data_IF_532021231664
#
_entry.id   IF_532021231664
#
_cell.length_a   1.000
_cell.length_b   1.000
_cell.length_c   1.000
_cell.angle_alpha   90.00
_cell.angle_beta   90.00
_cell.angle_gamma   90.00
#
_symmetry.space_group_name_H-M   'P 1'
#
loop_
_entity.id
_entity.type
_entity.pdbx_description
1 polymer ?
#
# COMPACT_ATOMS: atom_id res chain seq x y z
N UNK A 1 -11.31 43.94 0.37
CA UNK A 1 -11.55 42.76 -0.18
C UNK A 1 -11.09 41.19 0.87
N UNK A 2 -9.89 41.25 1.45
CA UNK A 2 -9.03 40.39 2.40
C UNK A 2 -9.88 40.20 3.30
N UNK A 3 -10.30 40.90 4.01
CA UNK A 3 -11.86 40.70 5.24
C UNK A 3 -12.98 40.26 4.92
N UNK A 4 -13.10 40.00 3.48
CA UNK A 4 -14.23 38.59 3.33
C UNK A 4 -13.68 37.56 3.19
N UNK A 5 -12.64 37.27 2.17
CA UNK A 5 -11.96 35.84 2.06
C UNK A 5 -11.43 35.37 3.25
N UNK A 6 -10.81 36.57 4.52
CA UNK A 6 -10.76 35.71 6.24
C UNK A 6 -12.10 35.21 6.17
N UNK A 7 -13.65 36.06 5.93
CA UNK A 7 -14.59 35.33 6.69
C UNK A 7 -14.48 34.41 6.55
N UNK A 8 -15.36 34.24 4.75
CA UNK A 8 -15.13 32.48 4.11
C UNK A 8 -14.53 31.49 4.66
N UNK A 9 -13.16 31.85 4.78
CA UNK A 9 -12.38 30.96 5.08
C UNK A 9 -12.35 30.15 6.72
N UNK A 10 -12.53 31.24 7.47
CA UNK A 10 -12.83 31.06 8.88
C UNK A 10 -14.25 30.48 9.25
N UNK A 11 -15.16 30.67 8.32
CA UNK A 11 -16.31 30.19 8.29
C UNK A 11 -16.33 28.51 8.17
N UNK A 12 -15.20 28.05 6.87
CA UNK A 12 -15.46 26.96 5.72
C UNK A 12 -14.28 26.25 7.49
N UNK A 13 -13.16 26.82 7.15
CA UNK A 13 -12.34 25.64 8.74
C UNK A 13 -12.46 25.38 9.56
N UNK A 14 -13.53 25.98 10.34
CA UNK A 14 -14.29 25.59 11.57
C UNK A 14 -14.71 24.40 11.43
N UNK A 15 -15.61 24.54 11.28
CA UNK A 15 -16.56 23.45 10.69
C UNK A 15 -15.63 22.26 10.05
N UNK A 16 -14.80 22.49 8.97
CA UNK A 16 -14.08 21.33 8.39
C UNK A 16 -13.11 20.79 10.05
N UNK A 17 -12.44 21.39 10.60
CA UNK A 17 -11.66 21.14 12.02
C UNK A 17 -12.20 20.09 12.54
N UNK A 18 -13.88 20.46 13.28
CA UNK A 18 -14.79 19.61 14.07
C UNK A 18 -15.37 18.41 13.03
N UNK A 19 -15.62 18.49 12.26
CA UNK A 19 -15.72 17.68 11.42
C UNK A 19 -14.74 15.98 11.34
N UNK A 20 -13.44 16.47 10.95
CA UNK A 20 -11.98 15.79 11.10
C UNK A 20 -11.86 15.37 12.48
N UNK A 21 -11.98 16.13 13.52
CA UNK A 21 -11.89 15.43 15.20
C UNK A 21 -12.72 14.94 15.07
N UNK A 22 -13.63 14.74 14.81
CA UNK A 22 -15.03 13.99 15.15
C UNK A 22 -14.72 12.78 14.67
N UNK A 23 -14.63 12.73 13.24
CA UNK A 23 -14.30 11.41 12.84
C UNK A 23 -12.98 10.97 13.05
N UNK A 24 -12.22 11.26 13.44
CA UNK A 24 -10.52 11.09 14.12
C UNK A 24 -11.09 9.85 15.86
N UNK A 25 -11.83 10.79 16.43
CA UNK A 25 -12.51 10.31 17.58
C UNK A 25 -13.29 8.85 17.59
N UNK A 26 -14.24 9.17 16.59
CA UNK A 26 -14.96 7.82 16.23
C UNK A 26 -14.17 7.00 15.44
N UNK A 27 -13.76 6.66 14.45
CA UNK A 27 -12.36 6.02 14.29
C UNK A 27 -11.63 4.97 15.36
N UNK A 28 -11.15 6.14 16.31
CA UNK A 28 -10.05 5.47 17.34
C UNK A 28 -10.68 4.70 18.39
N UNK A 29 -12.38 5.37 18.66
CA UNK A 29 -13.21 4.32 19.67
C UNK A 29 -13.52 3.19 18.74
N UNK A 30 -13.63 3.06 17.73
CA UNK A 30 -14.11 1.73 16.68
C UNK A 30 -13.17 0.67 16.95
N UNK A 31 -11.78 1.40 16.28
CA UNK A 31 -10.60 0.64 15.88
C UNK A 31 -10.09 -0.28 17.67
N UNK A 32 -10.30 0.85 18.80
CA UNK A 32 -9.82 0.43 19.88
C UNK A 32 -10.81 -1.00 20.58
N UNK A 33 -12.02 -0.40 20.40
CA UNK A 33 -12.79 -1.53 20.44
C UNK A 33 -12.39 -2.83 19.70
N UNK A 34 -12.55 -2.77 18.54
CA UNK A 34 -12.58 -4.07 17.70
C UNK A 34 -11.01 -4.70 17.87
N UNK A 35 -9.95 -4.35 18.58
CA UNK A 35 -8.89 -4.79 18.40
C UNK A 35 -8.02 -4.90 20.05
N UNK A 36 -8.89 -4.81 21.21
CA UNK A 36 -8.75 -4.91 22.46
C UNK A 36 -7.56 -5.81 22.87
N UNK A 37 -7.71 -7.04 22.86
CA UNK A 37 -6.85 -7.99 22.78
C UNK A 37 -5.64 -7.97 21.75
N UNK A 38 -5.42 -7.08 20.72
CA UNK A 38 -4.21 -7.01 20.27
C UNK A 38 -3.24 -5.78 20.93
N UNK A 39 -3.79 -4.91 21.90
CA UNK A 39 -2.78 -4.16 22.73
C UNK A 39 -2.52 -4.74 24.37
N UNK A 40 -3.38 -6.42 24.65
CA UNK A 40 -2.89 -6.67 25.41
C UNK A 40 -0.80 -6.76 25.75
N UNK A 41 -1.00 -6.02 26.12
CA UNK A 41 1.08 -5.97 26.56
C UNK A 41 1.68 -4.65 26.45
N UNK A 42 1.05 -3.88 25.60
CA UNK A 42 1.50 -2.38 24.92
C UNK A 42 0.94 -1.71 26.03
N UNK A 43 2.01 -0.30 26.41
CA UNK A 43 1.63 0.92 27.26
C UNK A 43 0.64 1.95 26.37
N UNK A 44 0.15 2.48 27.10
CA UNK A 44 -1.16 3.84 26.57
C UNK A 44 -0.28 4.47 26.01
N UNK A 45 1.30 4.76 26.23
CA UNK A 45 1.75 5.56 25.26
C UNK A 45 2.31 5.25 24.05
N UNK A 46 2.67 3.96 24.13
CA UNK A 46 2.72 3.18 22.60
C UNK A 46 1.53 3.28 22.09
N UNK A 47 0.31 3.48 22.65
CA UNK A 47 -1.15 3.07 21.92
C UNK A 47 -1.95 4.18 21.09
N UNK A 48 -1.28 5.10 21.72
CA UNK A 48 -1.25 6.72 21.18
C UNK A 48 -0.72 7.10 20.44
N UNK A 49 0.77 6.28 20.47
CA UNK A 49 1.88 6.54 19.61
C UNK A 49 1.62 6.04 18.02
N UNK A 50 0.87 4.62 17.97
CA UNK A 50 0.22 3.76 17.27
C UNK A 50 -0.75 5.00 16.16
N UNK A 51 -2.07 5.10 17.20
CA UNK A 51 -2.74 5.33 16.75
C UNK A 51 -2.54 7.08 15.57
N UNK A 52 -1.47 8.17 16.56
CA UNK A 52 -1.28 9.27 15.87
C UNK A 52 -0.44 8.56 14.44
N UNK A 53 0.16 7.81 14.42
CA UNK A 53 0.83 7.12 13.08
C UNK A 53 0.10 6.38 12.37
N UNK A 54 -1.11 6.23 12.42
CA UNK A 54 -2.20 5.99 11.42
C UNK A 54 -3.45 7.11 10.98
N UNK A 55 -3.39 8.31 11.70
CA UNK A 55 -3.91 9.43 11.66
C UNK A 55 -4.27 9.88 10.15
N UNK A 56 -2.63 9.94 9.49
CA UNK A 56 -2.53 9.96 8.10
C UNK A 56 -3.34 9.50 7.52
N UNK A 57 -3.49 8.12 7.18
CA UNK A 57 -3.90 6.71 6.70
C UNK A 57 -5.55 7.42 7.01
N UNK A 58 -5.81 7.65 8.24
CA UNK A 58 -7.72 8.26 7.99
C UNK A 58 -7.87 8.99 7.22
N UNK A 59 -6.71 10.06 7.42
CA UNK A 59 -6.97 11.98 6.75
C UNK A 59 -7.43 11.26 5.61
N UNK A 60 -6.40 10.09 4.52
CA UNK A 60 -6.46 10.65 3.05
C UNK A 60 -8.03 9.82 2.47
N UNK A 61 -8.89 8.97 3.55
CA UNK A 61 -10.00 8.79 3.39
C UNK A 61 -11.06 9.66 3.62
N UNK A 62 -11.12 10.21 4.69
CA UNK A 62 -12.39 11.01 5.29
C UNK A 62 -12.26 12.45 4.78
N UNK A 63 -10.93 12.89 5.15
CA UNK A 63 -10.66 14.50 4.69
C UNK A 63 -11.45 15.14 3.10
N UNK A 64 -11.84 14.26 2.15
CA UNK A 64 -12.99 14.31 0.88
C UNK A 64 -14.29 14.84 1.57
N UNK A 65 -14.72 13.76 2.66
CA UNK A 65 -15.98 13.76 3.05
C UNK A 65 -16.22 14.67 4.09
N UNK A 66 -15.21 14.81 4.85
CA UNK A 66 -15.41 16.42 5.75
C UNK A 66 -15.21 17.40 5.15
N UNK A 67 -14.37 18.00 3.90
CA UNK A 67 -14.53 18.77 3.32
C UNK A 67 -15.58 19.11 2.48
N UNK A 68 -16.13 18.20 1.84
CA UNK A 68 -18.03 18.33 1.14
C UNK A 68 -19.25 18.42 2.77
N UNK A 69 -18.98 18.17 3.51
CA UNK A 69 -19.74 18.15 4.89
C UNK A 69 -19.68 19.48 5.41
N UNK A 70 -18.42 19.88 5.36
CA UNK A 70 -17.74 21.71 6.21
C UNK A 70 -18.43 22.56 4.91
N UNK A 71 -18.12 22.00 3.69
CA UNK A 71 -18.42 23.27 2.39
C UNK A 71 -20.12 23.40 3.04
N UNK A 72 -21.15 22.05 2.69
CA UNK A 72 -22.30 22.23 3.00
C UNK A 72 -22.77 22.68 4.08
N UNK A 73 -22.42 22.83 5.12
CA UNK A 73 -22.45 23.51 6.67
C UNK A 73 -22.43 25.33 6.58
N UNK A 74 -21.19 25.55 5.63
CA UNK A 74 -20.83 26.78 5.71
C UNK A 74 -21.66 27.17 4.93
N UNK A 75 -22.38 27.10 3.70
CA UNK A 75 -23.06 27.47 2.63
C UNK A 75 -24.32 27.48 3.27
N UNK A 76 -24.84 26.36 3.59
CA UNK A 76 -26.21 26.33 4.58
C UNK A 76 -26.36 27.65 5.27
N UNK A 77 -25.46 28.21 6.25
CA UNK A 77 -24.99 28.87 7.36
C UNK A 77 -25.18 30.50 6.91
N UNK A 78 -24.05 30.26 6.04
CA UNK A 78 -24.75 31.52 5.02
C UNK A 78 -25.68 32.05 4.23
N UNK A 79 -26.28 31.07 3.91
CA UNK A 79 -27.68 31.14 3.22
C UNK A 79 -28.74 31.33 4.53
N UNK A 80 -28.63 31.00 5.33
CA UNK A 80 -30.21 31.48 6.52
C UNK A 80 -29.71 32.31 7.54
N UNK A 81 -28.64 32.97 7.43
CA UNK A 81 -27.90 34.47 7.86
C UNK A 81 -28.37 35.46 6.14
N UNK A 82 -29.14 35.24 5.37
CA UNK A 82 -29.39 36.19 4.20
C UNK A 82 -27.69 36.81 3.68
N UNK A 83 -26.53 36.14 3.99
CA UNK A 83 -25.82 37.12 3.66
C UNK A 83 -25.08 37.00 2.85
N UNK A 84 -25.40 35.91 2.11
CA UNK A 84 -25.25 35.22 0.79
C UNK A 84 -26.01 36.45 -0.40
N UNK A 85 -27.17 36.36 0.33
CA UNK A 85 -27.88 37.80 -0.70
C UNK A 85 -27.62 38.81 -0.47
N UNK A 86 -27.00 39.43 0.80
CA UNK A 86 -26.59 40.55 1.19
C UNK A 86 -25.15 40.99 0.20
N UNK A 87 -24.16 39.75 -0.16
CA UNK A 87 -23.06 39.85 -0.72
C UNK A 87 -23.17 39.99 -1.93
N UNK A 88 -24.45 39.27 -2.89
CA UNK A 88 -25.09 39.58 -3.73
C UNK A 88 -25.77 41.29 -4.38
N UNK A 89 -26.47 41.53 -3.43
CA UNK A 89 -26.88 42.59 -3.53
C UNK A 89 -25.87 43.62 -3.55
N UNK A 90 -24.49 43.21 -2.77
CA UNK A 90 -23.28 44.59 -2.89
C UNK A 90 -22.52 44.42 -4.33
N UNK A 91 -23.17 43.63 -5.12
CA UNK A 91 -22.56 43.62 -6.74
C UNK A 91 -21.40 42.61 -6.61
N UNK A 92 -21.03 41.53 -5.21
CA UNK A 92 -20.26 40.60 -5.36
C UNK A 92 -20.99 39.15 -6.25
N UNK A 93 -19.77 38.83 -7.49
CA UNK A 93 -20.32 37.96 -8.47
C UNK A 93 -20.28 36.60 -7.44
N UNK A 94 -21.18 35.52 -7.84
CA UNK A 94 -20.89 34.68 -6.91
C UNK A 94 -20.02 33.64 -7.52
N UNK A 95 -19.42 33.53 -8.51
CA UNK A 95 -17.55 33.23 -8.65
C UNK A 95 -16.93 33.84 -7.69
N UNK A 96 -16.67 35.21 -7.16
CA UNK A 96 -15.94 35.95 -6.28
C UNK A 96 -15.85 35.27 -4.97
N UNK A 97 -17.39 34.94 -4.74
CA UNK A 97 -17.64 34.22 -3.56
C UNK A 97 -16.72 32.76 -3.55
N UNK A 98 -17.04 32.18 -4.17
CA UNK A 98 -16.34 30.92 -4.50
C UNK A 98 -15.04 30.69 -4.39
N UNK A 99 -13.95 31.51 -4.80
CA UNK A 99 -12.81 31.33 -5.03
C UNK A 99 -12.08 31.02 -3.62
N UNK A 100 -12.39 31.90 -2.57
CA UNK A 100 -11.60 30.89 -1.02
C UNK A 100 -11.68 29.79 -0.97
N UNK A 101 -13.31 29.08 -1.43
CA UNK A 101 -13.45 27.51 -1.32
C UNK A 101 -12.64 26.53 -2.11
N UNK A 102 -12.38 27.11 -3.19
CA UNK A 102 -11.57 26.55 -4.28
C UNK A 102 -10.07 26.55 -4.17
N UNK A 103 -9.94 27.75 -3.34
CA UNK A 103 -8.14 27.68 -2.91
C UNK A 103 -8.12 26.69 -1.74
N UNK A 104 -9.26 26.79 -0.87
CA UNK A 104 -9.05 25.51 0.09
C UNK A 104 -9.23 24.34 -0.86
N UNK A 105 -9.59 23.65 -1.32
CA UNK A 105 -10.23 22.49 -2.32
C UNK A 105 -8.44 22.15 -2.67
N UNK A 106 -8.14 23.46 -3.63
CA UNK A 106 -6.73 23.03 -4.06
C UNK A 106 -5.25 22.58 -2.76
N UNK A 107 -5.81 23.83 -2.10
CA UNK A 107 -4.46 22.90 -1.24
C UNK A 107 -4.66 21.62 -0.30
N UNK A 108 -5.98 21.52 -0.23
CA UNK A 108 -6.39 20.26 0.80
C UNK A 108 -6.13 19.16 -0.13
N UNK A 109 -6.54 19.49 -1.29
CA UNK A 109 -6.04 18.36 -2.50
C UNK A 109 -4.75 17.76 -2.69
N UNK A 110 -3.78 19.41 -2.91
CA UNK A 110 -2.52 18.83 -2.60
C UNK A 110 -1.73 18.55 -1.25
N UNK A 111 -2.52 18.81 -0.49
CA UNK A 111 -2.16 18.43 0.84
C UNK A 111 -2.39 16.59 0.96
N UNK A 112 -3.67 16.32 0.85
CA UNK A 112 -3.98 14.87 0.69
C UNK A 112 -2.98 13.98 -0.30
N UNK A 113 -2.57 14.49 -2.05
CA UNK A 113 -1.86 13.85 -2.73
C UNK A 113 -0.23 13.63 -1.45
N UNK A 114 0.16 14.77 -0.83
CA UNK A 114 1.42 14.32 0.03
C UNK A 114 1.14 13.63 1.10
N UNK A 115 0.28 13.52 1.62
CA UNK A 115 0.01 12.40 2.59
C UNK A 115 0.23 10.96 2.39
N UNK A 116 -1.05 10.72 1.02
CA UNK A 116 -0.71 9.60 0.38
C UNK A 116 0.39 9.25 0.17
N UNK A 117 0.90 9.81 -0.67
CA UNK A 117 2.27 9.48 -1.58
C UNK A 117 3.37 9.09 -0.41
N UNK A 118 3.64 10.06 0.58
CA UNK A 118 5.09 10.43 1.50
C UNK A 118 4.22 9.62 2.89
N UNK A 119 3.27 10.58 3.75
CA UNK A 119 3.39 10.56 4.76
C UNK A 119 2.82 9.05 5.20
N UNK A 120 1.54 8.58 4.71
CA UNK A 120 0.61 7.37 5.14
C UNK A 120 1.73 6.34 5.08
N UNK A 121 2.04 5.96 3.98
CA UNK A 121 2.81 4.52 3.78
C UNK A 121 4.00 4.58 4.70
N UNK A 122 4.61 5.47 5.27
CA UNK A 122 5.49 5.24 6.13
C UNK A 122 5.33 5.36 7.53
N UNK A 123 3.81 5.61 7.90
CA UNK A 123 3.28 5.55 9.09
C UNK A 123 3.08 4.67 9.53
N UNK A 124 1.86 4.16 8.39
CA UNK A 124 1.73 2.81 8.81
C UNK A 124 2.59 1.50 8.78
N UNK A 125 3.57 1.74 8.00
CA UNK A 125 4.78 0.55 8.41
C UNK A 125 5.52 1.11 9.32
N UNK A 126 5.74 2.15 10.15
CA UNK A 126 6.25 2.09 11.36
C UNK A 126 5.54 1.31 13.03
N UNK A 127 3.65 2.42 12.57
CA UNK A 127 2.80 1.31 13.25
C UNK A 127 3.05 0.02 13.63
N UNK A 128 2.86 -0.96 12.02
CA UNK A 128 2.90 -1.91 11.99
C UNK A 128 4.36 -2.75 12.40
N UNK A 129 5.05 -2.21 13.18
CA UNK A 129 6.89 -2.22 13.26
C UNK A 129 6.64 -2.56 14.68
N UNK A 130 5.96 -1.58 15.64
CA UNK A 130 5.87 -1.40 17.12
C UNK A 130 5.15 -2.54 16.85
N UNK A 131 3.74 -2.80 16.31
CA UNK A 131 2.35 -3.93 16.66
C UNK A 131 3.37 -5.12 16.97
N UNK A 132 4.11 -5.13 15.94
CA UNK A 132 5.30 -6.81 15.91
C UNK A 132 5.84 -6.62 16.73
N UNK A 133 6.95 -5.89 17.14
CA UNK A 133 7.76 -6.13 18.33
C UNK A 133 7.19 -6.04 19.56
N UNK A 134 5.90 -5.55 19.50
CA UNK A 134 5.58 -6.02 21.12
C UNK A 134 4.80 -7.19 20.99
N UNK A 135 4.81 -8.14 19.99
CA UNK A 135 4.48 -9.46 19.83
C UNK A 135 5.52 -10.26 19.73
N UNK A 136 5.42 -11.30 21.27
CA UNK A 136 6.56 -11.97 21.30
C UNK A 136 7.06 -13.26 19.99
N UNK A 137 6.46 -13.07 18.82
CA UNK A 137 6.58 -13.80 17.61
C UNK A 137 7.20 -13.15 16.77
N UNK A 138 7.99 -11.96 17.05
CA UNK A 138 8.40 -11.09 15.70
C UNK A 138 9.15 -11.30 15.48
N UNK A 139 9.40 -12.50 13.92
CA UNK A 139 10.44 -12.69 13.00
C UNK A 139 10.23 -11.79 12.34
N UNK A 140 11.45 -11.10 11.66
CA UNK A 140 11.13 -9.78 10.34
C UNK A 140 10.62 -10.88 9.03
N UNK A 141 10.74 -11.79 8.87
CA UNK A 141 10.74 -13.20 8.27
C UNK A 141 8.91 -13.16 7.61
N UNK A 142 8.42 -12.88 6.45
CA UNK A 142 7.65 -12.97 5.49
C UNK A 142 7.35 -14.78 5.76
N UNK A 143 5.92 -14.93 6.01
CA UNK A 143 5.86 -16.42 5.43
C UNK A 143 5.19 -16.88 4.44
N UNK A 144 4.97 -18.02 4.31
CA UNK A 144 4.15 -18.39 3.51
C UNK A 144 4.08 -17.77 1.93
N UNK A 145 4.88 -17.40 1.32
CA UNK A 145 4.88 -16.17 0.25
C UNK A 145 4.45 -16.97 -1.01
N UNK A 146 3.98 -16.74 -2.23
CA UNK A 146 3.40 -17.21 -3.15
C UNK A 146 3.48 -16.15 -4.34
N UNK A 147 4.46 -15.84 -5.30
CA UNK A 147 4.20 -15.70 -6.60
C UNK A 147 4.97 -15.99 -7.69
N UNK A 148 4.41 -15.10 -8.76
CA UNK A 148 4.99 -16.19 -10.30
C UNK A 148 5.73 -14.50 -11.31
N UNK A 149 6.66 -15.26 -11.04
CA UNK A 149 8.02 -14.28 -12.41
C UNK A 149 7.38 -14.52 -13.56
N UNK A 150 6.48 -13.84 -14.10
CA UNK A 150 6.15 -13.05 -15.74
C UNK A 150 6.86 -13.62 -16.38
N UNK A 151 8.53 -13.00 -16.70
CA UNK A 151 9.30 -12.94 -17.30
C UNK A 151 9.69 -14.40 -17.81
N UNK A 152 10.19 -15.41 -16.93
CA UNK A 152 10.91 -16.39 -17.21
C UNK A 152 9.22 -17.83 -16.82
N UNK A 153 8.06 -17.20 -16.32
CA UNK A 153 7.20 -18.23 -16.24
C UNK A 153 7.51 -19.03 -14.75
N UNK A 154 8.44 -18.55 -14.06
CA UNK A 154 8.68 -19.05 -13.06
C UNK A 154 7.58 -19.01 -11.65
N UNK A 155 7.01 -20.03 -11.10
CA UNK A 155 6.37 -19.78 -9.79
C UNK A 155 7.10 -20.06 -8.77
N UNK A 156 7.05 -19.14 -7.48
CA UNK A 156 7.88 -19.15 -6.71
C UNK A 156 7.06 -19.57 -5.28
N UNK A 157 7.47 -20.47 -4.85
CA UNK A 157 7.06 -20.87 -3.16
C UNK A 157 7.79 -20.68 -2.58
N UNK A 158 8.44 -19.56 -1.25
CA UNK A 158 8.84 -19.34 -0.26
C UNK A 158 8.44 -19.19 1.39
N UNK A 159 8.61 -20.69 2.08
CA UNK A 159 7.69 -20.77 3.40
C UNK A 159 8.20 -19.09 4.27
N UNK A 160 9.94 -19.34 3.94
CA UNK A 160 9.90 -17.61 5.07
C UNK A 160 11.07 -17.00 4.31
N UNK A 161 10.82 -15.80 4.11
CA UNK A 161 11.91 -14.79 3.52
C UNK A 161 12.09 -13.55 4.03
N UNK A 162 13.25 -13.20 4.49
CA UNK A 162 14.04 -12.07 5.02
C UNK A 162 14.22 -10.70 3.94
N UNK A 163 13.39 -10.14 3.92
CA UNK A 163 13.59 -8.88 2.86
C UNK A 163 14.33 -7.86 3.04
N UNK A 164 15.21 -7.47 4.55
CA UNK A 164 16.21 -7.07 4.85
C UNK A 164 17.63 -7.47 4.45
N UNK A 165 17.77 -8.96 4.89
CA UNK A 165 18.99 -9.70 4.06
C UNK A 165 18.55 -10.57 2.51
N UNK A 166 17.69 -10.82 2.50
CA UNK A 166 17.38 -11.21 1.08
C UNK A 166 17.76 -13.02 1.43
N UNK A 167 18.11 -13.62 2.65
CA UNK A 167 17.66 -14.73 3.03
C UNK A 167 16.21 -15.95 2.62
N UNK A 168 16.27 -16.80 2.50
CA UNK A 168 15.02 -17.49 2.14
C UNK A 168 15.55 -18.85 2.72
N UNK A 169 14.18 -19.46 3.59
CA UNK A 169 14.00 -20.73 4.01
C UNK A 169 13.17 -21.47 3.25
N UNK A 170 13.04 -22.48 2.74
CA UNK A 170 12.61 -23.69 2.11
C UNK A 170 11.99 -22.98 0.79
N UNK A 171 12.91 -22.44 0.37
CA UNK A 171 12.59 -22.01 -1.13
C UNK A 171 11.81 -23.35 -2.37
N UNK A 172 11.06 -23.21 -3.11
CA UNK A 172 10.59 -24.22 -4.24
C UNK A 172 10.72 -23.17 -5.30
N UNK A 173 11.30 -23.69 -6.30
CA UNK A 173 10.76 -22.89 -7.82
C UNK A 173 10.36 -23.78 -8.99
N UNK A 174 9.25 -23.23 -9.51
CA UNK A 174 9.03 -24.22 -10.84
C UNK A 174 8.80 -23.79 -11.70
N UNK A 175 9.08 -24.52 -13.36
CA UNK A 175 8.71 -23.60 -14.29
C UNK A 175 8.57 -24.97 -15.58
N UNK A 176 7.82 -24.33 -16.12
CA UNK A 176 7.30 -25.29 -17.26
C UNK A 176 8.05 -24.90 -18.79
N UNK A 177 8.96 -25.92 -19.60
CA UNK A 177 9.21 -25.65 -20.56
C UNK A 177 9.63 -26.71 -21.43
N UNK A 178 8.54 -26.62 -23.13
CA UNK A 178 8.92 -27.19 -23.41
C UNK A 178 7.91 -28.83 -23.41
N UNK A 179 7.06 -28.79 -22.77
CA UNK A 179 5.91 -29.35 -21.90
C UNK A 179 7.19 -30.62 -20.96
N UNK A 180 8.76 -30.23 -20.83
CA UNK A 180 8.66 -30.47 -19.09
C UNK A 180 8.68 -29.27 -17.90
N UNK A 181 7.99 -30.15 -17.17
CA UNK A 181 8.16 -29.38 -15.68
C UNK A 181 9.66 -29.59 -15.05
N UNK A 182 10.01 -28.29 -14.79
CA UNK A 182 11.25 -28.34 -13.54
C UNK A 182 10.77 -28.01 -12.18
N UNK A 183 10.91 -28.25 -11.06
CA UNK A 183 11.11 -28.19 -9.82
C UNK A 183 11.96 -28.00 -9.50
N UNK A 184 12.89 -26.94 -7.91
CA UNK A 184 13.93 -26.58 -7.83
C UNK A 184 13.69 -26.33 -6.16
N UNK A 185 13.67 -27.46 -5.30
CA UNK A 185 13.60 -27.52 -4.12
C UNK A 185 14.97 -26.87 -2.92
N UNK A 186 14.71 -26.23 -2.16
CA UNK A 186 15.93 -26.06 -1.17
C UNK A 186 15.57 -25.72 -0.23
N UNK A 187 16.82 -26.32 1.36
CA UNK A 187 16.59 -26.08 2.46
C UNK A 187 16.80 -24.37 2.57
N UNK A 188 17.56 -23.49 1.80
CA UNK A 188 17.57 -22.11 2.30
C UNK A 188 18.31 -21.61 0.61
N UNK A 189 18.26 -20.37 0.59
CA UNK A 189 18.59 -19.41 -0.16
C UNK A 189 19.06 -18.35 0.03
N UNK A 190 20.49 -17.94 -0.73
CA UNK A 190 21.02 -16.59 -0.53
C UNK A 190 21.14 -15.64 -1.58
N UNK A 191 21.47 -14.67 -1.78
CA UNK A 191 22.13 -13.76 -2.80
C UNK A 191 23.62 -13.05 -2.57
N UNK A 192 24.07 -14.23 -3.88
CA UNK A 192 25.54 -14.06 -3.70
C UNK A 192 26.46 -14.10 -5.04
N UNK A 193 27.24 -12.70 -5.55
CA UNK A 193 27.82 -13.20 -7.02
C UNK A 193 26.98 -12.25 -7.71
N UNK A 194 25.82 -11.91 -7.45
CA UNK A 194 24.69 -11.64 -8.71
C UNK A 194 23.90 -12.78 -9.12
N UNK A 195 23.85 -13.88 -8.25
CA UNK A 195 22.57 -15.18 -8.31
C UNK A 195 22.40 -15.89 -7.00
N UNK A 196 21.37 -16.17 -7.51
CA UNK A 196 20.60 -17.11 -6.08
C UNK A 196 21.81 -18.51 -6.21
N UNK A 197 22.42 -18.78 -4.46
CA UNK A 197 22.88 -19.63 -4.19
C UNK A 197 21.79 -20.43 -3.32
N UNK A 198 21.61 -21.39 -3.44
CA UNK A 198 20.71 -22.31 -2.84
C UNK A 198 21.58 -23.64 -2.50
N UNK A 199 21.51 -23.84 -1.01
CA UNK A 199 22.15 -24.90 -0.17
C UNK A 199 21.22 -26.17 -0.27
N UNK A 200 21.35 -27.36 -0.01
CA UNK A 200 21.03 -28.51 0.24
C UNK A 200 19.74 -28.21 -1.00
N UNK A 201 19.82 -28.06 -2.37
CA UNK A 201 19.21 -28.15 -3.35
C UNK A 201 18.45 -29.56 -4.08
N UNK A 202 17.19 -29.82 -4.19
CA UNK A 202 17.11 -31.23 -5.09
C UNK A 202 16.22 -30.35 -6.30
N UNK A 203 16.71 -30.44 -7.36
CA UNK A 203 16.12 -30.41 -8.54
C UNK A 203 15.34 -31.64 -9.55
N UNK A 204 14.15 -31.28 -9.50
CA UNK A 204 12.89 -32.72 -9.88
C UNK A 204 12.64 -32.28 -11.59
N UNK A 205 12.71 -33.27 -12.37
CA UNK A 205 12.32 -32.73 -13.71
C UNK A 205 11.22 -33.60 -13.88
N UNK A 206 9.94 -33.58 -14.65
CA UNK A 206 8.70 -34.30 -14.51
C UNK A 206 8.74 -34.04 -16.69
N UNK A 207 8.72 -35.14 -17.36
CA UNK A 207 8.70 -35.31 -18.80
C UNK A 207 7.60 -36.33 -18.97
N UNK A 208 6.50 -36.51 -19.43
CA UNK A 208 5.75 -35.21 -19.58
C UNK A 208 5.56 -34.27 -18.48
N UNK A 209 5.44 -32.52 -18.79
CA UNK A 209 4.94 -32.01 -17.53
C UNK A 209 3.54 -32.16 -16.61
N UNK A 210 2.88 -32.91 -17.17
CA UNK A 210 1.79 -33.85 -16.23
C UNK A 210 1.97 -34.97 -15.21
N UNK A 211 3.07 -35.65 -15.66
CA UNK A 211 3.66 -36.66 -15.12
C UNK A 211 3.44 -36.25 -13.25
N UNK A 212 3.09 -37.61 -12.50
CA UNK A 212 3.13 -37.23 -10.64
C UNK A 212 4.82 -37.86 -10.38
N UNK A 213 5.24 -38.37 -11.05
CA UNK A 213 6.45 -38.89 -11.16
C UNK A 213 7.60 -38.45 -11.40
N UNK A 214 8.59 -37.80 -10.81
CA UNK A 214 9.70 -37.35 -11.39
C UNK A 214 10.39 -37.99 -12.19
N UNK A 215 10.89 -37.78 -13.71
CA UNK A 215 11.60 -38.68 -14.79
C UNK A 215 13.43 -38.67 -14.29
N UNK A 216 13.53 -37.34 -13.99
CA UNK A 216 14.90 -36.93 -12.66
C UNK A 216 14.89 -36.25 -11.65
N UNK A 217 16.09 -36.94 -10.54
CA UNK A 217 16.17 -35.80 -9.34
C UNK A 217 17.65 -36.30 -9.37
N UNK A 218 17.88 -34.60 -8.81
CA UNK A 218 19.46 -34.06 -8.64
C UNK A 218 19.35 -33.86 -7.52
N UNK A 219 20.15 -34.50 -6.22
CA UNK A 219 20.15 -33.32 -5.46
C UNK A 219 21.82 -33.11 -4.78
N UNK A 220 21.71 -31.74 -4.55
CA UNK A 220 23.03 -31.07 -4.85
C UNK A 220 23.19 -30.36 -3.21
N UNK A 221 24.35 -30.27 -2.90
CA UNK A 221 24.76 -29.25 -1.77
C UNK A 221 24.50 -27.71 -1.81
N UNK A 222 25.13 -27.71 -3.24
CA UNK A 222 24.90 -25.57 -3.62
C UNK A 222 24.57 -26.09 -4.70
N UNK A 223 23.63 -25.65 -5.64
CA UNK A 223 23.07 -25.14 -6.52
C UNK A 223 23.20 -23.89 -6.99
N UNK A 224 23.99 -23.15 -7.73
CA UNK A 224 23.77 -22.14 -8.48
C UNK A 224 22.70 -21.32 -9.37
N UNK A 225 21.74 -21.09 -8.48
CA UNK A 225 20.60 -20.30 -9.63
C UNK A 225 20.57 -18.84 -10.41
N UNK A 226 21.87 -19.36 -11.72
CA UNK A 226 22.17 -18.16 -12.64
C UNK A 226 20.97 -18.44 -13.64
N UNK A 227 20.37 -19.13 -13.82
CA UNK A 227 18.67 -19.02 -14.33
C UNK A 227 18.04 -18.79 -13.36
N UNK A 228 17.97 -18.90 -12.40
CA UNK A 228 16.71 -18.77 -12.14
C UNK A 228 16.47 -17.29 -11.41
N UNK A 229 15.65 -16.52 -11.91
CA UNK A 229 15.26 -15.24 -12.08
C UNK A 229 14.99 -14.11 -10.87
N UNK A 230 15.01 -12.77 -10.81
CA UNK A 230 14.39 -12.13 -9.94
C UNK A 230 16.28 -11.62 -8.87
N UNK A 231 16.51 -10.26 -9.39
CA UNK A 231 17.21 -10.03 -8.33
C UNK A 231 16.38 -9.15 -7.20
N UNK A 232 16.56 -9.78 -5.55
CA UNK A 232 16.46 -9.29 -4.32
C UNK A 232 15.23 -8.19 -4.50
N UNK A 233 15.53 -7.06 -5.11
CA UNK A 233 14.84 -5.81 -5.57
C UNK A 233 13.44 -6.23 -6.00
N UNK A 234 14.06 -7.07 -7.53
CA UNK A 234 12.30 -7.46 -7.90
C UNK A 234 12.02 -8.40 -7.24
N UNK A 235 12.20 -9.25 -6.44
CA UNK A 235 11.46 -10.55 -5.53
C UNK A 235 10.87 -9.69 -5.05
N UNK A 236 11.09 -8.78 -4.08
CA UNK A 236 11.13 -7.92 -3.06
C UNK A 236 9.44 -6.98 -3.78
N UNK A 237 9.43 -6.60 -5.11
CA UNK A 237 8.56 -5.59 -5.34
C UNK A 237 7.65 -6.91 -6.09
N UNK A 238 7.56 -7.92 -6.88
CA UNK A 238 6.56 -8.83 -6.62
C UNK A 238 6.09 -9.27 -5.62
N UNK A 239 6.98 -9.90 -4.27
CA UNK A 239 5.91 -10.27 -3.36
C UNK A 239 5.25 -9.44 -2.37
N UNK A 240 5.35 -8.06 -2.93
CA UNK A 240 4.28 -7.24 -2.98
C UNK A 240 3.44 -6.40 -3.08
N UNK A 241 3.27 -7.10 -4.47
CA UNK A 241 2.15 -7.26 -5.52
C UNK A 241 1.46 -8.63 -4.85
N UNK A 242 2.03 -9.15 -5.16
CA UNK A 242 1.35 -10.36 -4.98
C UNK A 242 0.63 -11.12 -3.57
N UNK A 243 1.04 -10.20 -2.32
CA UNK A 243 0.44 -9.61 -1.05
C UNK A 243 -0.53 -8.87 -1.58
N UNK A 244 -0.72 -7.88 -2.70
CA UNK A 244 -2.09 -7.42 -2.69
C UNK A 244 -3.22 -8.36 -3.62
N UNK A 245 -2.56 -8.87 -4.32
CA UNK A 245 -3.74 -10.27 -5.08
C UNK A 245 -4.12 -10.62 -5.00
N UNK A 246 -3.83 -11.30 -3.46
CA UNK A 246 -4.82 -12.38 -2.34
C UNK A 246 -5.65 -11.11 -1.73
N UNK A 247 -5.90 -10.15 -1.85
CA UNK A 247 -6.75 -9.11 -1.37
C UNK A 247 -7.86 -7.78 -2.33
N UNK A 248 -8.47 -8.68 -2.88
CA UNK A 248 -9.57 -8.56 -3.94
C UNK A 248 -8.81 -6.48 -4.70
N UNK A 249 -7.40 -6.73 -4.87
CA UNK A 249 -7.07 -5.57 -5.09
C UNK A 249 -7.63 -4.31 -6.17
N UNK A 250 -8.31 -5.12 -6.88
CA UNK A 250 -9.27 -3.90 -7.66
C UNK A 250 -10.12 -2.79 -7.01
N UNK A 251 -9.84 -3.14 -5.83
CA UNK A 251 -11.41 -2.11 -5.47
C UNK A 251 -10.84 -1.00 -3.94
N UNK A 252 -9.46 -1.57 -3.91
CA UNK A 252 -8.47 -0.28 -2.67
C UNK A 252 -6.72 0.14 -3.71
N UNK A 253 -6.90 1.34 -3.41
CA UNK A 253 -5.92 2.31 -3.94
C UNK A 253 -4.94 1.63 -2.78
N UNK A 254 -3.54 0.80 -2.85
CA UNK A 254 -2.32 0.39 -1.82
C UNK A 254 -1.45 0.68 -2.16
N UNK A 255 -0.84 0.91 -3.77
CA UNK A 255 -0.08 1.21 -3.58
C UNK A 255 0.60 2.93 -4.01
N UNK A 256 1.80 2.73 -3.67
CA UNK A 256 2.69 4.49 -3.79
C UNK A 256 2.97 4.45 -5.33
N UNK A 257 2.63 6.41 -5.81
CA UNK A 257 3.37 6.63 -7.24
C UNK A 257 4.56 6.01 -7.35
N UNK A 258 5.10 6.00 -6.35
CA UNK A 258 6.86 5.53 -6.51
C UNK A 258 6.70 3.80 -6.49
N UNK A 259 6.22 3.49 -5.76
CA UNK A 259 6.01 2.29 -6.01
C UNK A 259 5.91 1.35 -6.88
N UNK A 260 4.80 1.98 -8.10
CA UNK A 260 4.30 1.55 -9.03
C UNK A 260 5.36 1.83 -10.36
N UNK A 261 6.04 3.06 -10.02
CA UNK A 261 7.44 3.44 -10.98
C UNK A 261 8.45 2.44 -10.91
N UNK A 262 8.85 2.64 -9.51
CA UNK A 262 9.90 1.51 -9.43
C UNK A 262 9.76 -0.09 -9.89
N UNK A 263 8.28 -0.62 -10.03
CA UNK A 263 7.90 -1.37 -10.37
C UNK A 263 7.71 -1.88 -11.46
N UNK A 264 7.09 -0.58 -12.20
CA UNK A 264 7.26 -0.56 -13.75
C UNK A 264 8.65 -0.78 -14.48
N UNK A 265 9.80 -0.11 -14.02
CA UNK A 265 11.25 -0.28 -14.00
C UNK A 265 12.22 -1.45 -14.03
N UNK A 266 11.48 -1.96 -12.92
CA UNK A 266 12.18 -3.34 -12.92
C UNK A 266 11.37 -4.34 -13.83
N UNK A 267 10.58 -4.32 -14.24
CA UNK A 267 9.55 -4.95 -14.77
C UNK A 267 9.57 -4.67 -16.27
N UNK A 268 10.23 -4.26 -17.42
CA UNK A 268 10.06 -3.62 -18.99
C UNK A 268 9.20 -4.40 -19.47
N UNK A 269 9.46 -5.96 -19.48
CA UNK A 269 8.81 -6.70 -20.03
C UNK A 269 7.05 -7.52 -19.81
N UNK A 270 6.29 -6.65 -18.89
CA UNK A 270 5.17 -7.19 -18.13
C UNK A 270 4.34 -7.94 -18.75
N UNK A 271 4.02 -9.47 -18.74
CA UNK A 271 2.73 -9.55 -19.16
C UNK A 271 1.74 -9.01 -19.08
N UNK A 272 0.10 -8.89 -19.89
CA UNK A 272 -0.78 -8.80 -20.27
C UNK A 272 -1.88 -8.69 -18.84
N UNK A 273 -1.52 -9.56 -18.38
CA UNK A 273 -2.19 -10.26 -16.97
C UNK A 273 -1.95 -8.87 -15.82
N UNK A 274 -0.86 -8.88 -15.70
CA UNK A 274 -0.80 -7.41 -13.94
C UNK A 274 -0.85 -6.37 -14.99
N UNK A 275 -0.70 -5.91 -15.97
CA UNK A 275 -0.41 -4.36 -16.79
C UNK A 275 -2.10 -3.47 -16.19
N UNK A 276 -3.17 -4.26 -16.54
CA UNK A 276 -4.39 -3.39 -16.31
C UNK A 276 -4.70 -3.04 -14.86
N UNK A 277 -3.82 -3.80 -13.73
CA UNK A 277 -3.83 -3.51 -12.29
C UNK A 277 -2.85 -2.57 -12.11
N UNK A 278 -1.78 -2.68 -12.61
CA UNK A 278 -0.71 -1.19 -12.41
C UNK A 278 -1.69 -0.44 -12.83
N UNK A 279 -1.97 0.04 -14.16
CA UNK A 279 -2.60 1.04 -14.93
C UNK A 279 -3.86 1.79 -14.07
N UNK A 280 -4.39 0.48 -13.21
CA UNK A 280 -5.88 1.19 -12.34
C UNK A 280 -5.32 1.38 -11.11
N UNK A 281 -4.24 1.28 -10.75
CA UNK A 281 -3.74 1.77 -9.44
C UNK A 281 -2.98 3.55 -9.82
N UNK A 282 -2.53 3.33 -10.93
CA UNK A 282 -1.85 4.45 -11.21
C UNK A 282 -2.83 5.60 -11.49
N UNK A 283 -3.61 5.58 -12.42
CA UNK A 283 -4.20 6.44 -12.31
C UNK A 283 -5.57 6.81 -11.31
N UNK A 284 -5.37 5.73 -10.25
CA UNK A 284 -6.80 5.79 -9.22
C UNK A 284 -5.48 6.71 -8.47
N UNK A 285 -4.39 6.71 -8.35
CA UNK A 285 -3.53 7.16 -7.60
C UNK A 285 -3.68 8.71 -7.81
N UNK A 286 -2.99 9.51 -8.71
CA UNK A 286 -3.47 10.34 -10.21
C UNK A 286 -4.82 11.05 -9.71
N UNK A 287 -6.08 10.45 -9.85
CA UNK A 287 -7.09 11.36 -9.18
C UNK A 287 -7.79 11.20 -7.86
N UNK A 288 -7.35 10.74 -7.24
CA UNK A 288 -7.54 10.97 -5.63
C UNK A 288 -7.49 12.19 -4.94
N UNK A 289 -6.51 13.06 -5.44
CA UNK A 289 -6.71 14.71 -4.78
C UNK A 289 -7.58 15.43 -5.30
#
# INVERSE_FOLDING_TARGET
MRLLDRYLLGELLVPLFYCLAGFQIFWTAFDLFGHLDEYQGLGWTQVGGIYLLKTPELLTTVLPIALLLALLYTLTHLAKANELVAMRAAGISLARISVPFFAVAFFAGGFLFVLTEFVAPQATAKADRIKKSGSEKSSEWLENLHFKDDRLDQHWHIKKYNPVTGDMEQPSVDWTQDNIRTVVDAATGAWTNGGWTFRYAERKTYSPANSDLPTSVIATNILEGKKLGGSPAQLRAEIRIAQLDQLRAAKQLQLSLWEILEYTKLHPEMKTSKAPMIETQFHGRIAQP
#
